data_IF_512162758487
#
_entry.id   IF_512162758487
#
_cell.length_a   1.000
_cell.length_b   1.000
_cell.length_c   1.000
_cell.angle_alpha   90.00
_cell.angle_beta   90.00
_cell.angle_gamma   90.00
#
_symmetry.space_group_name_H-M   'P 1'
#
loop_
_entity.id
_entity.type
_entity.pdbx_description
1 polymer ?
#
# COMPACT_ATOMS: atom_id res chain seq x y z
N UNK A 1 -14.91 11.41 -1.26
CA UNK A 1 -15.11 10.67 -2.23
C UNK A 1 -14.78 11.82 -3.55
N UNK A 2 -13.54 11.07 -4.44
CA UNK A 2 -13.46 11.93 -5.50
C UNK A 2 -14.09 10.84 -6.63
N UNK A 3 -14.03 11.79 -7.95
CA UNK A 3 -14.43 11.41 -9.45
C UNK A 3 -13.42 11.15 -9.99
N UNK A 4 -12.79 9.93 -10.89
CA UNK A 4 -11.96 10.23 -11.49
C UNK A 4 -12.02 10.50 -13.28
N UNK A 5 -13.78 10.87 -13.48
CA UNK A 5 -13.93 11.43 -14.58
C UNK A 5 -15.15 12.54 -14.12
N UNK A 6 -14.50 13.50 -13.70
CA UNK A 6 -15.37 14.60 -12.95
C UNK A 6 -16.45 15.35 -14.28
N UNK A 7 -16.06 15.09 -15.19
CA UNK A 7 -16.72 15.59 -16.76
C UNK A 7 -17.72 14.93 -16.75
N UNK A 8 -18.31 13.84 -16.49
CA UNK A 8 -19.36 12.74 -16.72
C UNK A 8 -20.06 13.32 -15.93
N UNK A 9 -19.98 13.98 -14.99
CA UNK A 9 -21.36 14.20 -14.02
C UNK A 9 -22.37 15.29 -14.57
N UNK A 10 -22.08 16.04 -16.02
CA UNK A 10 -22.82 16.42 -16.56
C UNK A 10 -23.96 16.03 -17.25
N UNK A 11 -23.56 14.75 -17.45
CA UNK A 11 -24.80 13.87 -17.79
C UNK A 11 -25.75 14.08 -16.77
N UNK A 12 -25.70 14.31 -15.59
CA UNK A 12 -26.91 14.79 -14.65
C UNK A 12 -28.04 15.32 -15.31
N UNK A 13 -27.78 16.31 -16.02
CA UNK A 13 -28.43 17.61 -16.51
C UNK A 13 -29.50 16.95 -17.38
N UNK A 14 -29.01 15.77 -17.31
CA UNK A 14 -30.02 14.78 -18.80
C UNK A 14 -31.67 14.75 -17.80
N UNK A 15 -31.36 14.31 -16.35
CA UNK A 15 -32.60 14.27 -15.71
C UNK A 15 -33.27 14.90 -15.11
N UNK A 16 -33.26 16.16 -15.21
CA UNK A 16 -34.18 17.53 -14.97
C UNK A 16 -34.63 17.72 -16.77
N UNK A 17 -34.18 17.42 -17.76
CA UNK A 17 -34.72 17.66 -19.06
C UNK A 17 -35.75 16.32 -19.31
N UNK A 18 -35.65 15.09 -18.29
CA UNK A 18 -36.47 14.08 -18.39
C UNK A 18 -37.78 13.95 -18.06
N UNK A 19 -37.54 14.44 -16.58
CA UNK A 19 -38.04 15.41 -15.46
C UNK A 19 -39.17 16.09 -16.30
N UNK A 20 -39.09 17.06 -17.27
CA UNK A 20 -39.69 18.30 -17.90
C UNK A 20 -40.87 17.25 -19.21
N UNK A 21 -39.82 16.57 -19.64
CA UNK A 21 -40.53 16.02 -20.99
C UNK A 21 -41.43 15.31 -20.42
N UNK A 22 -41.23 14.55 -19.30
CA UNK A 22 -42.16 13.64 -18.52
C UNK A 22 -43.46 14.35 -18.58
N UNK A 23 -43.30 15.16 -17.55
CA UNK A 23 -44.54 16.23 -16.35
C UNK A 23 -45.35 16.99 -18.03
N UNK A 24 -44.69 17.36 -19.19
CA UNK A 24 -44.99 17.62 -20.24
C UNK A 24 -46.21 16.71 -21.19
N UNK A 25 -45.26 15.42 -21.14
CA UNK A 25 -45.92 14.29 -21.80
C UNK A 25 -47.46 13.98 -20.73
N UNK A 26 -47.44 14.40 -19.47
CA UNK A 26 -48.56 13.89 -18.95
C UNK A 26 -49.60 15.30 -19.04
N UNK A 27 -48.92 16.21 -19.27
CA UNK A 27 -50.09 17.88 -19.39
C UNK A 27 -50.44 17.48 -21.05
N UNK A 28 -50.13 16.79 -22.32
CA UNK A 28 -50.67 16.55 -22.66
C UNK A 28 -51.95 15.89 -23.26
N UNK A 29 -51.59 14.51 -22.63
CA UNK A 29 -52.08 13.39 -22.24
C UNK A 29 -53.74 13.93 -21.75
N UNK A 30 -53.78 14.94 -20.75
CA UNK A 30 -54.88 15.92 -19.83
C UNK A 30 -55.49 16.41 -21.27
N UNK A 31 -55.32 16.92 -22.15
CA UNK A 31 -56.06 17.94 -22.89
C UNK A 31 -56.50 16.77 -23.98
N UNK A 32 -56.09 15.41 -23.96
CA UNK A 32 -56.71 14.66 -24.77
C UNK A 32 -57.94 13.87 -24.80
N UNK A 33 -58.22 13.86 -23.32
CA UNK A 33 -59.48 13.52 -22.82
C UNK A 33 -60.53 13.90 -23.13
N UNK A 34 -61.48 13.30 -24.06
CA UNK A 34 -62.93 13.61 -24.74
C UNK A 34 -63.54 13.73 -23.24
N UNK A 35 -64.35 14.88 -23.19
CA UNK A 35 -65.48 15.49 -22.23
C UNK A 35 -66.56 14.12 -22.25
N UNK A 36 -67.07 12.95 -21.60
CA UNK A 36 -67.80 12.14 -21.13
C UNK A 36 -68.90 12.47 -19.96
N UNK A 37 -69.97 13.23 -19.83
CA UNK A 37 -70.99 13.69 -18.81
C UNK A 37 -70.85 12.72 -17.51
N UNK A 38 -70.47 11.87 -17.48
CA UNK A 38 -70.05 10.97 -16.28
C UNK A 38 -69.16 10.59 -15.35
N UNK A 39 -67.88 11.39 -15.56
CA UNK A 39 -66.82 11.38 -14.62
C UNK A 39 -67.14 11.54 -13.47
N UNK A 40 -67.83 12.44 -13.04
CA UNK A 40 -67.78 13.04 -11.44
C UNK A 40 -67.77 12.14 -10.60
N UNK A 41 -68.94 11.42 -10.73
CA UNK A 41 -68.96 10.01 -9.70
C UNK A 41 -67.91 9.28 -9.30
N UNK A 42 -66.76 8.72 -10.78
CA UNK A 42 -65.79 8.02 -11.00
C UNK A 42 -64.67 8.99 -9.98
N UNK A 43 -64.75 10.25 -10.48
CA UNK A 43 -63.57 10.75 -9.46
C UNK A 43 -63.55 10.98 -8.40
N UNK A 44 -64.44 10.36 -7.41
CA UNK A 44 -64.55 10.37 -5.72
C UNK A 44 -64.35 9.40 -5.66
N UNK A 45 -64.24 7.99 -6.14
CA UNK A 45 -63.17 6.98 -5.72
C UNK A 45 -62.06 6.71 -6.28
N UNK A 46 -61.61 7.72 -6.55
CA UNK A 46 -60.47 7.19 -7.03
C UNK A 46 -59.27 8.11 -6.03
N UNK A 47 -58.97 6.90 -4.41
CA UNK A 47 -58.24 7.45 -3.81
C UNK A 47 -57.15 8.16 -4.06
N UNK A 48 -56.59 8.81 -2.86
CA UNK A 48 -55.03 9.77 -3.45
C UNK A 48 -53.83 8.57 -3.47
N UNK A 49 -53.87 7.11 -2.95
CA UNK A 49 -53.49 5.79 -2.95
C UNK A 49 -52.79 5.96 -4.93
N UNK A 50 -54.06 5.84 -5.57
CA UNK A 50 -53.92 5.76 -7.04
C UNK A 50 -52.70 6.58 -7.53
N UNK A 51 -52.75 7.64 -7.51
CA UNK A 51 -52.03 9.13 -7.88
C UNK A 51 -50.74 8.86 -7.69
N UNK A 52 -50.57 8.33 -6.35
CA UNK A 52 -48.90 7.52 -6.04
C UNK A 52 -48.20 6.60 -6.75
N UNK A 53 -49.45 5.67 -6.69
CA UNK A 53 -48.48 4.42 -7.49
C UNK A 53 -48.72 4.83 -8.66
N UNK A 54 -49.15 5.86 -9.84
CA UNK A 54 -48.56 5.98 -10.98
C UNK A 54 -47.68 6.78 -11.45
N UNK A 55 -46.31 7.26 -10.04
CA UNK A 55 -45.33 8.00 -10.37
C UNK A 55 -44.35 7.02 -9.54
N UNK A 56 -44.57 6.24 -8.85
CA UNK A 56 -43.48 5.37 -8.19
C UNK A 56 -42.37 4.79 -9.29
N UNK A 57 -43.01 3.83 -9.47
CA UNK A 57 -42.46 3.32 -10.92
C UNK A 57 -41.12 4.28 -11.96
N UNK A 58 -41.76 5.15 -12.36
CA UNK A 58 -41.08 6.24 -12.85
C UNK A 58 -40.16 6.86 -12.05
N UNK A 59 -40.67 7.35 -11.19
CA UNK A 59 -39.75 7.80 -10.38
C UNK A 59 -38.02 6.47 -9.61
N UNK A 60 -38.14 5.43 -9.44
CA UNK A 60 -37.46 4.35 -9.09
C UNK A 60 -36.46 4.42 -10.34
N UNK A 61 -37.38 4.62 -12.03
CA UNK A 61 -36.49 4.26 -12.86
C UNK A 61 -35.18 5.37 -13.29
N UNK A 62 -35.83 6.84 -12.29
CA UNK A 62 -35.29 7.86 -12.74
C UNK A 62 -33.64 7.86 -11.53
N UNK A 63 -34.08 7.36 -10.45
CA UNK A 63 -33.30 7.11 -9.31
C UNK A 63 -31.88 6.26 -10.00
N UNK A 64 -32.77 5.01 -10.68
CA UNK A 64 -31.70 3.80 -11.37
C UNK A 64 -31.00 4.53 -12.31
N UNK A 65 -30.97 5.15 -13.10
CA UNK A 65 -30.94 6.08 -14.00
C UNK A 65 -29.58 6.95 -13.33
N UNK A 66 -30.33 7.85 -12.45
CA UNK A 66 -29.38 8.89 -11.97
C UNK A 66 -27.89 8.27 -11.05
N UNK A 67 -28.00 7.01 -10.67
CA UNK A 67 -26.98 5.82 -10.13
C UNK A 67 -26.41 5.48 -11.51
N UNK A 68 -26.32 4.90 -12.36
CA UNK A 68 -26.02 4.93 -13.39
C UNK A 68 -25.24 5.65 -13.83
N UNK A 69 -25.68 7.41 -14.33
CA UNK A 69 -24.99 8.43 -14.49
C UNK A 69 -24.01 8.88 -13.52
N UNK A 70 -24.12 8.75 -12.11
CA UNK A 70 -23.01 8.64 -11.29
C UNK A 70 -22.17 7.72 -11.23
N UNK A 71 -22.34 6.83 -11.76
CA UNK A 71 -21.24 5.45 -11.70
C UNK A 71 -20.33 5.47 -12.97
N UNK A 72 -21.13 6.03 -13.94
CA UNK A 72 -20.10 6.68 -15.18
C UNK A 72 -18.68 7.58 -14.71
N UNK A 73 -18.91 8.62 -13.53
CA UNK A 73 -18.11 9.37 -13.54
C UNK A 73 -17.28 8.80 -12.12
N UNK A 74 -16.96 7.40 -12.45
CA UNK A 74 -16.05 6.84 -11.53
C UNK A 74 -16.15 7.21 -10.28
N UNK A 75 -17.22 7.16 -9.29
CA UNK A 75 -16.67 7.33 -7.97
C UNK A 75 -15.15 6.29 -7.24
N UNK A 76 -14.37 7.08 -6.34
CA UNK A 76 -13.28 6.51 -5.82
C UNK A 76 -14.12 6.79 -4.59
N UNK A 77 -13.59 5.62 -3.76
CA UNK A 77 -13.59 5.89 -1.64
C UNK A 77 -12.06 5.42 -1.82
N UNK A 78 -11.79 6.18 -0.32
CA UNK A 78 -10.70 5.43 -0.16
C UNK A 78 -11.15 4.65 1.06
N UNK A 79 -10.28 3.55 0.36
CA UNK A 79 -11.08 2.20 1.48
C UNK A 79 -9.83 1.85 1.99
N UNK A 80 -9.66 1.89 3.42
CA UNK A 80 -8.47 1.12 4.26
C UNK A 80 -8.83 -1.02 3.87
N UNK A 81 -7.91 -0.64 2.89
CA UNK A 81 -8.02 -2.36 2.74
C UNK A 81 -6.73 -3.10 3.26
N UNK A 82 -6.57 -3.83 3.75
CA UNK A 82 -5.65 -4.76 4.19
C UNK A 82 -4.40 -5.08 3.30
N UNK A 83 -3.52 -4.36 3.15
CA UNK A 83 -2.71 -4.77 2.21
C UNK A 83 -1.31 -5.63 2.92
N UNK A 84 -1.57 -6.93 1.90
CA UNK A 84 -1.05 -7.93 1.86
C UNK A 84 0.22 -7.92 1.78
N UNK A 85 1.46 -7.08 2.19
CA UNK A 85 2.85 -7.40 1.70
C UNK A 85 3.26 -9.04 1.74
N UNK A 86 3.29 -9.74 0.20
CA UNK A 86 3.48 -11.11 0.52
C UNK A 86 5.24 -11.37 0.84
N UNK A 87 5.96 -10.50 1.27
CA UNK A 87 7.01 -10.53 1.73
C UNK A 87 7.79 -9.03 2.29
N UNK A 88 8.74 -9.23 3.57
CA UNK A 88 8.93 -8.38 4.07
C UNK A 88 10.43 -8.85 4.11
N UNK A 89 10.91 -8.03 4.08
CA UNK A 89 12.76 -8.44 4.35
C UNK A 89 13.20 -7.62 5.49
N UNK A 90 13.60 -8.13 6.38
CA UNK A 90 14.42 -7.39 7.72
C UNK A 90 15.56 -7.41 7.25
N UNK A 91 16.48 -6.02 6.96
CA UNK A 91 18.06 -6.03 6.67
C UNK A 91 18.48 -5.37 8.21
N UNK A 92 19.40 -6.32 9.01
CA UNK A 92 19.45 -6.08 10.69
C UNK A 92 21.15 -6.09 10.30
N UNK A 93 21.08 -4.86 10.82
CA UNK A 93 23.14 -4.44 10.96
C UNK A 93 23.49 -5.38 12.49
N UNK A 94 24.50 -6.13 11.34
CA UNK A 94 25.33 -6.90 12.85
C UNK A 94 27.00 -6.37 13.00
N UNK A 95 26.95 -4.80 12.56
CA UNK A 95 28.36 -4.36 12.59
C UNK A 95 28.84 -4.00 14.17
N UNK A 96 29.78 -3.90 14.48
CA UNK A 96 30.74 -3.60 15.57
C UNK A 96 29.77 -2.43 16.19
N UNK A 97 29.43 -1.92 15.77
CA UNK A 97 28.80 0.11 16.25
C UNK A 97 27.32 -0.80 16.56
N UNK A 98 27.07 -1.57 16.84
CA UNK A 98 25.38 -2.13 17.59
C UNK A 98 25.80 -2.80 18.87
N UNK A 99 27.23 -2.74 19.42
CA UNK A 99 27.22 -3.11 20.56
C UNK A 99 27.39 -2.07 21.40
N UNK A 100 26.92 -0.71 21.17
CA UNK A 100 26.55 0.62 22.17
C UNK A 100 25.81 0.65 22.76
N UNK A 101 25.49 1.15 24.32
CA UNK A 101 25.07 0.70 25.04
C UNK A 101 24.01 2.18 25.37
N UNK A 102 23.82 3.00 24.18
CA UNK A 102 23.80 4.34 24.03
C UNK A 102 22.43 3.66 24.99
N UNK A 103 21.44 2.76 23.63
CA UNK A 103 20.09 1.78 23.55
C UNK A 103 20.18 0.47 24.62
N UNK A 104 19.65 0.58 25.78
CA UNK A 104 19.82 -0.46 26.34
C UNK A 104 19.20 -1.60 26.23
N UNK A 105 19.76 -3.44 26.69
CA UNK A 105 20.94 -3.14 26.91
C UNK A 105 22.21 -2.89 25.98
N UNK A 106 22.03 -2.68 24.51
CA UNK A 106 22.97 -2.35 23.56
C UNK A 106 21.87 -2.70 22.35
N UNK A 107 22.31 -1.98 21.55
CA UNK A 107 21.78 -1.64 20.21
C UNK A 107 21.86 -2.86 19.68
N UNK A 108 22.67 -3.96 19.36
CA UNK A 108 22.08 -5.51 18.58
C UNK A 108 20.72 -6.12 19.56
N UNK A 109 21.36 -6.40 20.67
CA UNK A 109 20.26 -6.90 21.52
C UNK A 109 18.52 -6.40 21.69
N UNK A 110 18.26 -5.11 21.63
CA UNK A 110 17.98 -4.25 21.61
C UNK A 110 16.66 -4.71 19.87
N UNK A 111 17.47 -4.96 19.18
CA UNK A 111 17.38 -4.83 17.79
C UNK A 111 17.14 -5.91 17.61
N UNK A 112 17.22 -7.05 18.06
CA UNK A 112 16.91 -8.66 18.11
C UNK A 112 15.61 -8.92 19.10
N UNK A 113 15.59 -8.12 20.07
CA UNK A 113 14.36 -7.93 20.93
C UNK A 113 13.21 -7.69 20.08
N UNK A 114 13.40 -6.26 19.55
CA UNK A 114 12.11 -5.76 18.08
C UNK A 114 11.77 -6.65 17.56
N UNK A 115 13.27 -7.33 16.83
CA UNK A 115 12.64 -8.25 15.37
C UNK A 115 11.85 -9.43 15.99
N UNK A 116 12.19 -9.96 16.89
CA UNK A 116 11.00 -11.21 17.64
C UNK A 116 9.94 -10.68 17.87
N UNK A 117 9.58 -9.65 18.63
CA UNK A 117 8.30 -9.23 18.72
C UNK A 117 7.71 -8.76 17.50
N UNK A 118 8.28 -8.22 16.23
CA UNK A 118 7.84 -7.77 15.00
C UNK A 118 6.97 -9.12 14.06
N UNK A 119 8.09 -10.33 14.25
CA UNK A 119 8.18 -11.48 13.98
C UNK A 119 6.70 -11.97 14.17
N UNK A 120 6.01 -11.94 15.60
CA UNK A 120 5.75 -12.34 16.37
C UNK A 120 3.62 -11.88 15.65
N UNK A 121 4.21 -10.56 15.87
CA UNK A 121 2.76 -9.75 15.36
C UNK A 121 2.42 -9.77 13.94
N UNK A 122 3.32 -10.78 13.19
CA UNK A 122 3.08 -10.68 12.16
C UNK A 122 1.86 -11.58 11.48
N UNK A 123 0.69 -11.45 9.96
CA UNK A 123 0.05 -11.91 9.76
C UNK A 123 0.83 -13.30 9.46
N UNK A 124 -0.17 -14.74 9.56
CA UNK A 124 0.49 -16.40 9.49
C UNK A 124 1.01 -16.34 7.80
N UNK A 125 0.23 -15.60 6.93
CA UNK A 125 0.56 -15.53 5.43
C UNK A 125 1.78 -14.59 5.09
N UNK A 126 2.42 -13.74 5.97
CA UNK A 126 3.30 -12.65 5.61
C UNK A 126 4.85 -13.73 5.21
N UNK A 127 5.31 -13.58 4.68
CA UNK A 127 6.70 -14.37 4.41
C UNK A 127 8.30 -13.50 4.87
N UNK A 128 8.90 -14.08 5.53
CA UNK A 128 9.64 -12.88 6.03
C UNK A 128 11.33 -13.63 5.88
N UNK A 129 11.90 -12.07 5.31
CA UNK A 129 13.35 -12.89 5.14
C UNK A 129 14.16 -12.36 6.09
N UNK A 130 15.72 -12.76 6.25
CA UNK A 130 16.12 -11.78 7.08
C UNK A 130 17.83 -11.91 6.61
N UNK A 131 18.10 -10.68 6.36
CA UNK A 131 19.60 -10.34 5.56
C UNK A 131 20.27 -9.50 6.64
N UNK A 132 21.59 -10.06 6.89
CA UNK A 132 22.55 -9.56 7.86
C UNK A 132 23.63 -8.64 7.37
N UNK A 133 23.71 -7.51 7.72
CA UNK A 133 24.87 -7.18 7.14
C UNK A 133 25.83 -6.48 8.11
N UNK A 134 27.25 -6.57 7.69
CA UNK A 134 28.31 -5.75 8.32
C UNK A 134 29.27 -5.03 7.17
N UNK A 135 30.24 -5.57 7.23
CA UNK A 135 31.39 -5.38 5.97
C UNK A 135 30.62 -5.82 4.49
N UNK A 136 29.92 -7.25 4.83
CA UNK A 136 29.28 -7.88 3.51
C UNK A 136 27.57 -7.88 4.00
N UNK A 137 26.78 -8.02 2.96
CA UNK A 137 25.51 -8.66 2.98
C UNK A 137 25.34 -9.99 2.45
N UNK A 138 24.66 -10.94 3.44
CA UNK A 138 23.78 -12.02 3.36
C UNK A 138 22.67 -12.59 3.97
N UNK A 139 22.49 -13.41 3.00
CA UNK A 139 20.53 -13.72 3.02
C UNK A 139 21.25 -15.12 4.39
N UNK A 140 20.63 -14.51 5.62
CA UNK A 140 20.43 -15.81 6.53
C UNK A 140 19.46 -16.12 6.84
N UNK A 141 18.29 -15.98 6.35
CA UNK A 141 16.65 -16.81 5.77
C UNK A 141 16.22 -16.13 4.79
N UNK A 142 15.82 -17.21 3.84
CA UNK A 142 15.21 -16.70 2.87
C UNK A 142 13.94 -16.88 3.36
N UNK A 143 12.85 -16.22 2.14
CA UNK A 143 11.37 -15.62 2.83
C UNK A 143 10.43 -17.23 3.03
N UNK A 144 10.19 -17.48 4.28
CA UNK A 144 9.61 -18.19 5.06
C UNK A 144 8.68 -17.60 5.80
N UNK A 145 7.28 -18.33 5.85
CA UNK A 145 6.28 -18.27 6.85
C UNK A 145 6.90 -18.90 8.09
N UNK A 146 7.45 -19.79 8.33
CA UNK A 146 7.73 -20.41 9.79
C UNK A 146 8.94 -19.15 10.48
N UNK A 147 7.83 -19.00 11.74
CA UNK A 147 8.26 -18.29 12.68
C UNK A 147 9.72 -18.75 13.70
N UNK A 148 9.56 -20.27 13.58
CA UNK A 148 10.87 -20.90 14.06
C UNK A 148 12.42 -20.56 13.47
N UNK A 149 12.17 -20.79 12.45
CA UNK A 149 13.38 -20.85 11.35
C UNK A 149 13.61 -18.98 11.50
N UNK A 150 13.06 -18.39 11.65
CA UNK A 150 13.31 -16.74 12.05
C UNK A 150 13.97 -16.35 12.89
N UNK A 151 13.36 -16.67 13.96
CA UNK A 151 13.67 -16.38 15.43
C UNK A 151 15.61 -17.13 15.04
N UNK A 152 15.52 -18.44 15.02
CA UNK A 152 16.86 -19.18 15.09
C UNK A 152 17.51 -18.50 14.11
N UNK A 153 17.14 -17.64 13.00
CA UNK A 153 18.17 -17.08 12.25
C UNK A 153 18.96 -16.06 13.22
N UNK A 154 18.05 -15.14 13.90
CA UNK A 154 18.50 -13.74 14.63
C UNK A 154 18.98 -14.40 15.77
N UNK A 155 19.12 -16.05 16.13
CA UNK A 155 20.16 -16.09 17.73
C UNK A 155 21.22 -16.37 16.82
N UNK A 156 21.82 -16.97 15.32
CA UNK A 156 22.76 -16.90 14.62
C UNK A 156 23.43 -15.66 14.12
N UNK A 157 23.04 -14.42 15.19
CA UNK A 157 23.62 -12.97 14.15
C UNK A 157 25.26 -13.41 14.64
N UNK A 158 26.49 -12.67 13.97
CA UNK A 158 27.62 -12.51 14.62
C UNK A 158 28.24 -11.45 14.38
N UNK A 159 28.44 -10.62 15.04
CA UNK A 159 29.47 -9.10 14.82
C UNK A 159 30.55 -8.96 14.30
N UNK A 160 30.10 -8.24 13.35
CA UNK A 160 31.40 -8.24 12.52
C UNK A 160 31.65 -6.75 12.02
N UNK A 161 33.05 -6.18 11.65
CA UNK A 161 33.59 -5.08 11.22
C UNK A 161 33.00 -4.54 10.28
N UNK A 162 32.76 -3.21 10.12
CA UNK A 162 32.29 -2.29 9.18
C UNK A 162 30.51 -2.11 8.59
N UNK A 163 30.22 -0.97 7.71
CA UNK A 163 28.81 -1.49 7.81
C UNK A 163 28.48 -1.49 6.00
N UNK A 164 28.20 -2.12 5.32
CA UNK A 164 27.60 -1.94 3.90
C UNK A 164 26.11 -1.61 3.85
N UNK A 165 25.28 -0.70 3.83
CA UNK A 165 23.96 -0.29 3.89
C UNK A 165 24.00 -0.70 2.53
N UNK A 166 24.47 -0.22 1.51
CA UNK A 166 23.64 -0.52 0.10
C UNK A 166 24.27 -1.89 -0.27
N UNK A 167 24.70 -2.33 0.11
CA UNK A 167 25.38 -4.51 0.16
C UNK A 167 23.68 -4.55 0.73
N UNK A 168 23.25 -4.30 1.86
CA UNK A 168 21.59 -4.85 2.38
C UNK A 168 20.56 -4.62 1.56
N UNK A 169 20.51 -3.21 1.19
CA UNK A 169 19.55 -3.11 0.12
C UNK A 169 19.56 -3.84 -0.82
N UNK A 170 20.78 -3.95 -1.73
CA UNK A 170 20.87 -4.97 -3.18
C UNK A 170 20.61 -6.43 -3.10
N UNK A 171 21.13 -6.83 -1.56
CA UNK A 171 21.05 -8.34 -1.68
C UNK A 171 19.54 -8.59 -0.82
N UNK A 172 18.67 -7.49 -0.73
CA UNK A 172 17.11 -7.34 0.10
C UNK A 172 16.63 -7.59 -1.63
N UNK A 173 17.21 -6.56 -2.23
CA UNK A 173 16.87 -6.84 -3.82
C UNK A 173 16.08 -8.31 -4.02
N UNK A 174 17.48 -8.99 -4.35
CA UNK A 174 18.27 -10.00 -4.59
C UNK A 174 16.98 -11.12 -4.05
N UNK A 175 16.63 -10.98 -3.01
CA UNK A 175 16.11 -12.03 -2.34
C UNK A 175 14.36 -11.67 -2.59
N UNK A 176 13.90 -10.53 -3.01
CA UNK A 176 12.41 -10.44 -3.57
C UNK A 176 12.78 -11.00 -5.61
N UNK A 177 13.73 -10.15 -5.80
CA UNK A 177 14.17 -10.66 -7.23
C UNK A 177 14.89 -11.80 -7.63
N UNK A 178 14.98 -12.68 -7.20
CA UNK A 178 15.77 -13.32 -7.67
C UNK A 178 16.08 -13.90 -8.44
N UNK A 179 15.38 -13.61 -9.63
CA UNK A 179 14.69 -14.09 -10.90
C UNK A 179 15.81 -12.55 -11.56
N UNK A 180 15.82 -11.87 -11.65
CA UNK A 180 17.00 -10.56 -11.47
C UNK A 180 18.42 -10.98 -11.88
N UNK A 181 18.89 -11.92 -10.98
CA UNK A 181 20.23 -12.62 -11.00
C UNK A 181 21.03 -11.48 -10.62
N UNK A 182 21.32 -11.16 -9.89
CA UNK A 182 22.13 -9.76 -8.99
C UNK A 182 23.00 -10.67 -8.65
N UNK A 183 24.20 -10.71 -8.90
CA UNK A 183 25.75 -11.39 -8.44
C UNK A 183 25.91 -10.50 -6.77
N UNK A 184 25.17 -11.33 -5.80
CA UNK A 184 25.84 -11.10 -4.56
C UNK A 184 27.21 -11.01 -4.26
N UNK A 185 28.20 -11.84 -4.76
CA UNK A 185 29.38 -11.63 -4.85
C UNK A 185 30.42 -10.61 -5.12
N UNK A 186 29.82 -10.23 -6.37
CA UNK A 186 30.60 -8.65 -6.66
C UNK A 186 29.97 -8.03 -5.94
N UNK A 187 28.34 -7.69 -5.51
CA UNK A 187 27.70 -6.67 -4.40
C UNK A 187 29.02 -6.72 -3.40
N UNK A 188 29.26 -7.78 -2.95
CA UNK A 188 29.63 -7.87 -1.57
C UNK A 188 31.37 -7.66 -1.63
N UNK A 189 31.74 -7.85 -3.04
CA UNK A 189 33.24 -7.43 -3.26
C UNK A 189 33.68 -6.14 -3.68
N UNK A 190 32.45 -5.31 -3.71
CA UNK A 190 32.40 -3.82 -4.08
C UNK A 190 32.97 -2.53 -3.06
N UNK A 191 33.86 -2.04 -4.09
CA UNK A 191 34.47 -0.77 -2.55
C UNK A 191 33.64 0.28 -2.69
N UNK A 192 33.54 1.22 -1.68
CA UNK A 192 33.14 2.48 -1.87
C UNK A 192 33.59 3.41 -3.05
N UNK A 193 32.42 3.68 -3.66
CA UNK A 193 32.30 4.42 -4.76
C UNK A 193 32.96 3.80 -5.92
N UNK A 194 33.08 2.25 -6.25
CA UNK A 194 32.48 1.51 -7.13
C UNK A 194 31.44 1.29 -7.93
N UNK A 195 31.32 1.54 -8.91
CA UNK A 195 29.94 1.14 -9.53
C UNK A 195 29.58 -0.20 -9.52
N UNK A 196 28.18 -0.61 -9.43
CA UNK A 196 28.15 -1.93 -9.02
C UNK A 196 27.91 -2.15 -10.80
N UNK A 197 28.30 -3.19 -11.50
CA UNK A 197 27.96 -4.30 -12.61
C UNK A 197 26.49 -4.65 -12.40
N UNK A 198 25.30 -4.19 -12.29
CA UNK A 198 24.24 -4.01 -12.05
C UNK A 198 23.36 -5.18 -12.45
N UNK A 199 24.10 -5.76 -14.00
CA UNK A 199 23.57 -6.86 -14.76
C UNK A 199 25.24 -7.79 -15.01
N UNK A 200 25.38 -8.46 -14.72
CA UNK A 200 26.80 -9.46 -15.15
C UNK A 200 25.59 -10.47 -16.25
N UNK A 201 25.66 -10.03 -17.02
CA UNK A 201 25.25 -10.72 -18.70
C UNK A 201 23.97 -10.82 -18.13
N UNK A 202 22.37 -10.12 -19.08
CA UNK A 202 21.47 -10.35 -19.09
C UNK A 202 21.63 -11.82 -19.96
N UNK A 203 20.83 -13.00 -19.95
CA UNK A 203 20.58 -14.14 -20.49
C UNK A 203 19.93 -13.21 -22.05
N UNK A 204 20.59 -13.89 -23.10
CA UNK A 204 19.73 -13.11 -24.25
C UNK A 204 18.85 -12.89 -24.52
N UNK A 205 17.75 -13.26 -23.79
CA UNK A 205 16.39 -12.98 -24.17
C UNK A 205 15.81 -12.83 -22.93
N UNK A 206 16.33 -12.01 -21.91
CA UNK A 206 15.62 -11.29 -20.77
C UNK A 206 15.01 -9.91 -21.25
N UNK A 207 13.71 -9.86 -20.64
CA UNK A 207 13.27 -8.18 -20.88
C UNK A 207 14.04 -7.39 -19.82
N UNK A 208 14.43 -5.98 -21.29
CA UNK A 208 15.19 -4.86 -20.57
C UNK A 208 14.14 -4.46 -19.10
N UNK A 209 15.17 -4.63 -18.12
CA UNK A 209 14.65 -4.20 -16.90
C UNK A 209 13.71 -2.18 -17.46
N UNK A 210 12.30 -2.31 -17.35
CA UNK A 210 11.88 -0.83 -17.70
C UNK A 210 11.73 -0.46 -15.87
N UNK A 211 12.24 0.97 -15.64
CA UNK A 211 11.67 1.50 -13.99
C UNK A 211 10.42 1.38 -14.01
N UNK A 212 9.79 1.75 -13.11
CA UNK A 212 8.29 1.63 -12.69
C UNK A 212 8.43 2.96 -11.43
N UNK A 213 7.49 3.49 -11.34
CA UNK A 213 7.48 4.79 -10.10
C UNK A 213 7.87 4.21 -8.81
N UNK A 214 8.43 5.06 -7.98
CA UNK A 214 8.75 4.68 -6.76
C UNK A 214 7.97 4.12 -5.40
N UNK A 215 7.99 3.15 -4.84
CA UNK A 215 7.14 2.46 -4.06
C UNK A 215 5.82 1.91 -4.76
N UNK A 216 6.09 1.53 -5.98
CA UNK A 216 5.01 0.92 -6.73
C UNK A 216 4.79 -0.05 -6.72
N UNK A 217 5.59 -1.10 -5.96
CA UNK A 217 5.62 -2.37 -5.98
C UNK A 217 5.12 -2.71 -4.64
N UNK A 218 3.90 -3.49 -4.63
CA UNK A 218 2.67 -3.30 -3.22
C UNK A 218 3.34 -4.82 -2.63
N UNK A 219 3.88 -6.06 -2.89
CA UNK A 219 4.40 -7.29 -2.92
C UNK A 219 5.55 -7.12 -1.99
N UNK A 220 5.87 -6.30 -1.75
CA UNK A 220 7.17 -6.86 -1.00
C UNK A 220 7.62 -5.24 -0.23
N UNK A 221 7.95 -5.20 0.51
CA UNK A 221 9.06 -3.74 0.95
C UNK A 221 10.37 -4.37 2.00
N UNK A 222 11.42 -3.53 1.72
CA UNK A 222 12.70 -3.61 2.95
C UNK A 222 12.55 -2.93 4.22
N UNK A 223 12.69 -3.37 5.02
CA UNK A 223 12.89 -2.73 6.64
C UNK A 223 14.31 -2.75 6.71
N UNK A 224 15.22 -1.50 7.15
CA UNK A 224 16.56 -1.38 7.47
C UNK A 224 16.56 -1.07 8.12
N UNK A 225 17.41 -1.73 9.39
CA UNK A 225 17.38 -1.25 10.71
C UNK A 225 19.16 -1.07 10.89
N UNK A 226 19.75 -0.04 11.33
CA UNK A 226 21.18 0.15 11.38
C UNK A 226 21.02 1.93 12.14
N UNK A 227 22.73 2.13 12.55
CA UNK A 227 22.63 3.64 12.90
C UNK A 227 23.35 4.07 11.77
N UNK A 228 23.36 4.07 10.13
CA UNK A 228 23.29 4.82 9.62
C UNK A 228 24.50 4.92 8.96
N UNK A 229 25.49 4.63 9.44
CA UNK A 229 27.11 4.90 9.05
C UNK A 229 27.46 3.74 7.86
N UNK A 230 27.43 4.08 6.90
CA UNK A 230 28.08 3.28 6.00
C UNK A 230 29.66 3.53 5.78
N UNK A 231 30.81 2.39 6.16
CA UNK A 231 31.87 2.76 5.95
C UNK A 231 32.29 1.62 4.11
N UNK A 232 31.47 1.04 4.05
CA UNK A 232 31.94 -0.02 3.38
C UNK A 232 30.85 -0.67 1.83
N UNK A 233 31.36 -0.77 0.89
CA UNK A 233 30.35 -1.38 -0.25
C UNK A 233 29.52 -0.51 -1.15
N UNK A 234 28.84 -0.91 -1.69
CA UNK A 234 27.96 -0.16 -2.80
C UNK A 234 27.28 1.65 -1.89
N UNK A 235 27.32 2.64 -2.71
CA UNK A 235 27.10 3.55 -2.01
C UNK A 235 25.18 3.46 -1.69
N UNK A 236 24.87 3.90 -0.42
CA UNK A 236 23.80 3.77 -0.29
C UNK A 236 22.88 4.73 -0.72
N UNK A 237 22.93 5.22 -1.01
CA UNK A 237 21.90 6.22 -2.47
C UNK A 237 21.33 6.11 -3.78
N UNK A 238 22.68 5.13 -3.96
CA UNK A 238 22.91 4.23 -5.45
C UNK A 238 21.88 3.51 -5.20
N UNK A 239 22.05 2.37 -4.18
CA UNK A 239 21.36 1.21 -4.02
C UNK A 239 19.77 1.48 -3.57
N UNK A 240 19.40 2.61 -2.90
CA UNK A 240 18.23 3.28 -2.61
C UNK A 240 17.50 3.67 -3.98
N UNK A 241 18.08 3.92 -5.39
CA UNK A 241 17.81 4.29 -6.78
C UNK A 241 16.97 3.34 -6.84
N UNK A 242 18.26 2.23 -6.81
CA UNK A 242 17.88 0.67 -7.30
C UNK A 242 16.72 -0.06 -7.11
N UNK A 243 16.31 0.27 -5.63
CA UNK A 243 15.33 0.01 -5.06
C UNK A 243 14.12 0.53 -5.49
N UNK A 244 14.25 1.92 -5.90
CA UNK A 244 12.98 3.15 -6.16
C UNK A 244 12.71 2.52 -7.48
N UNK A 245 13.70 2.31 -8.63
CA UNK A 245 13.31 1.86 -10.00
C UNK A 245 12.48 0.66 -10.06
N UNK A 246 12.98 0.11 -9.38
CA UNK A 246 12.65 -1.40 -8.54
C UNK A 246 10.30 -1.27 -8.63
N UNK A 247 10.36 0.07 -7.51
CA UNK A 247 9.01 0.64 -6.93
C UNK A 247 9.29 -0.05 -5.41
N UNK A 248 10.34 -0.59 -5.24
CA UNK A 248 10.36 -1.41 -3.61
C UNK A 248 10.49 -0.46 -2.60
N UNK A 249 9.60 -0.33 -1.41
CA UNK A 249 9.82 0.57 -0.17
C UNK A 249 10.55 0.06 0.42
N UNK A 250 11.31 1.19 1.03
CA UNK A 250 12.76 0.87 1.95
C UNK A 250 12.38 1.73 3.28
N UNK A 251 11.96 1.03 4.58
CA UNK A 251 11.48 1.90 5.50
C UNK A 251 13.23 1.66 6.30
N UNK A 252 13.73 2.55 6.75
CA UNK A 252 14.92 2.74 7.57
C UNK A 252 14.43 3.36 9.07
N UNK A 253 15.11 2.25 9.49
CA UNK A 253 15.09 2.56 11.26
C UNK A 253 15.98 2.85 11.98
N UNK A 254 16.40 3.90 12.28
CA UNK A 254 17.87 4.72 12.91
C UNK A 254 17.70 4.56 14.27
N UNK A 255 18.85 3.11 14.69
CA UNK A 255 19.08 2.83 16.21
C UNK A 255 20.13 4.03 17.06
N UNK A 256 20.29 4.59 18.17
CA UNK A 256 20.92 5.02 18.53
C UNK A 256 20.87 6.44 18.63
N UNK A 257 21.67 6.99 19.67
CA UNK A 257 21.26 8.70 19.87
C UNK A 257 22.30 9.09 19.02
N UNK A 258 22.24 10.53 18.83
CA UNK A 258 22.36 11.71 17.75
C UNK A 258 23.94 12.29 18.45
N UNK A 259 24.09 12.39 19.88
CA UNK A 259 25.55 12.55 20.29
C UNK A 259 26.39 11.31 20.10
N UNK A 260 25.51 9.97 20.43
CA UNK A 260 26.77 9.27 20.15
C UNK A 260 27.43 8.47 21.18
N UNK A 261 28.13 7.30 21.36
CA UNK A 261 28.80 6.86 22.15
C UNK A 261 30.43 6.38 21.69
N UNK A 262 30.83 6.48 22.98
CA UNK A 262 32.78 5.98 22.44
C UNK A 262 33.00 4.70 23.03
N UNK A 263 32.66 3.54 21.85
CA UNK A 263 33.06 2.26 22.21
C UNK A 263 34.48 2.01 22.22
N UNK A 264 34.69 1.56 23.52
CA UNK A 264 36.17 1.31 24.21
C UNK A 264 36.61 -0.35 23.82
N UNK A 265 37.50 -0.58 22.95
CA UNK A 265 37.78 -2.41 23.06
C UNK A 265 39.33 -2.24 22.77
N UNK A 266 39.91 -3.49 23.73
CA UNK A 266 40.84 -3.56 23.73
C UNK A 266 41.48 -2.88 22.68
N UNK A 267 42.70 -2.04 22.84
CA UNK A 267 43.49 -1.30 22.16
C UNK A 267 42.99 -0.04 21.28
N UNK A 268 41.82 0.22 20.85
CA UNK A 268 41.25 1.19 20.36
C UNK A 268 39.73 1.55 20.80
N UNK A 269 39.82 2.96 20.39
CA UNK A 269 38.09 3.56 20.88
C UNK A 269 37.74 4.22 19.53
N UNK A 270 36.43 3.90 19.59
CA UNK A 270 35.85 4.43 18.30
C UNK A 270 34.51 5.25 18.36
N UNK A 271 34.11 6.23 18.17
CA UNK A 271 32.82 7.25 18.59
C UNK A 271 31.84 6.75 17.69
N UNK A 272 31.04 6.07 18.18
CA UNK A 272 29.97 5.95 17.09
C UNK A 272 28.40 6.53 17.19
N UNK A 273 28.06 7.42 16.29
CA UNK A 273 26.52 8.30 16.33
C UNK A 273 25.77 7.74 14.90
N UNK A 274 24.50 8.06 15.13
CA UNK A 274 23.75 7.65 14.62
C UNK A 274 23.84 8.96 13.35
N UNK A 275 23.59 8.26 12.21
CA UNK A 275 23.55 9.14 10.92
C UNK A 275 22.12 8.78 10.01
N UNK A 276 21.29 9.91 10.70
CA UNK A 276 19.89 10.37 10.14
C UNK A 276 19.49 10.61 8.88
N UNK A 277 20.58 11.78 8.36
CA UNK A 277 20.49 12.51 6.94
C UNK A 277 20.68 10.91 5.81
N UNK A 278 21.76 10.19 5.97
CA UNK A 278 21.41 8.89 5.15
C UNK A 278 20.31 8.12 4.66
N UNK A 279 19.85 8.31 6.04
CA UNK A 279 18.79 7.06 5.98
C UNK A 279 17.77 7.75 5.89
N UNK A 280 17.29 9.17 6.12
CA UNK A 280 16.22 9.78 5.89
C UNK A 280 16.37 9.63 3.66
N UNK A 281 17.55 10.07 3.57
CA UNK A 281 17.61 10.03 2.19
C UNK A 281 17.21 8.47 1.18
N UNK A 282 17.44 7.88 2.33
CA UNK A 282 17.53 6.66 1.29
C UNK A 282 15.36 6.21 1.67
N UNK A 283 15.12 6.51 2.41
CA UNK A 283 13.43 6.35 2.86
C UNK A 283 12.34 7.21 1.68
N UNK A 284 13.10 8.38 1.48
CA UNK A 284 12.49 9.25 0.89
C UNK A 284 12.91 9.19 -0.76
N UNK A 285 13.54 8.55 -1.31
CA UNK A 285 14.24 8.52 -2.62
C UNK A 285 12.98 6.74 -2.56
N UNK A 286 12.77 6.18 -1.74
CA UNK A 286 12.17 4.87 -2.37
C UNK A 286 10.67 4.59 -1.78
N UNK A 287 10.44 6.42 -1.56
CA UNK A 287 8.66 6.42 -0.48
C UNK A 287 8.57 5.40 0.29
N UNK A 288 9.43 4.86 1.32
CA UNK A 288 9.95 4.56 2.43
C UNK A 288 9.49 5.52 3.50
N UNK A 289 9.91 5.35 4.83
CA UNK A 289 9.80 5.91 5.90
C UNK A 289 10.80 5.97 6.90
N UNK A 290 11.06 7.15 7.52
CA UNK A 290 12.23 6.84 8.31
C UNK A 290 11.62 7.20 9.62
N UNK A 291 12.03 5.85 10.89
CA UNK A 291 11.61 6.02 12.00
C UNK A 291 12.96 6.11 12.62
N UNK A 292 12.75 6.72 13.92
CA UNK A 292 14.11 6.99 15.25
C UNK A 292 13.63 6.01 16.21
N UNK A 293 14.77 5.28 16.63
CA UNK A 293 14.62 4.66 17.94
C UNK A 293 15.73 4.75 19.14
N UNK A 294 15.77 6.14 19.74
CA UNK A 294 16.45 6.05 20.25
C UNK A 294 16.16 5.34 21.84
N UNK A 295 15.59 4.60 22.34
CA UNK A 295 15.67 3.40 23.41
C UNK A 295 15.02 2.56 22.90
N UNK A 296 15.28 1.02 23.46
CA UNK A 296 14.64 -0.15 23.05
C UNK A 296 12.72 -0.08 22.82
N UNK A 297 12.61 1.24 23.78
CA UNK A 297 10.95 1.41 24.01
C UNK A 297 10.31 1.82 22.41
N UNK A 298 11.31 2.72 21.76
CA UNK A 298 11.35 3.14 20.79
C UNK A 298 11.20 2.57 19.61
N UNK A 299 11.40 1.79 19.44
CA UNK A 299 11.84 0.34 18.58
C UNK A 299 11.06 -0.32 18.80
N UNK A 300 10.20 -0.78 19.85
CA UNK A 300 9.16 -1.30 19.76
C UNK A 300 8.08 -0.84 19.04
N UNK A 301 7.41 0.58 19.72
CA UNK A 301 6.72 1.63 18.83
C UNK A 301 6.93 1.31 17.43
N UNK A 302 7.83 2.01 16.65
CA UNK A 302 8.47 1.64 16.04
C UNK A 302 7.75 0.23 15.09
N UNK A 303 7.89 -0.78 15.56
CA UNK A 303 7.74 -2.35 14.65
C UNK A 303 6.09 -2.72 14.53
N UNK A 304 5.21 -1.74 16.09
CA UNK A 304 3.88 -1.43 16.04
C UNK A 304 3.29 -0.67 14.82
N UNK A 305 4.36 0.29 15.04
CA UNK A 305 3.89 1.40 13.82
C UNK A 305 3.87 0.95 12.33
N UNK A 306 5.36 -0.14 11.92
CA UNK A 306 5.47 -0.39 10.85
C UNK A 306 4.55 -1.57 10.43
N UNK A 307 4.58 -2.37 11.47
CA UNK A 307 3.08 -3.80 11.33
C UNK A 307 1.75 -3.00 10.77
N UNK A 308 1.15 -1.58 11.70
CA UNK A 308 0.03 -1.00 11.35
C UNK A 308 -0.22 -0.47 10.29
N UNK A 309 1.15 0.12 9.27
CA UNK A 309 1.41 0.91 8.20
C UNK A 309 1.59 -0.31 7.55
N UNK A 310 2.05 -1.89 7.05
CA UNK A 310 2.20 -2.75 6.52
C UNK A 310 0.94 -3.19 6.38
N UNK A 311 -0.12 -3.21 7.13
CA UNK A 311 -1.74 -4.31 7.13
C UNK A 311 -2.62 -3.02 7.11
N UNK A 312 -2.12 -1.59 6.63
CA UNK A 312 -3.43 -0.91 7.03
C UNK A 312 -3.05 0.03 5.37
N UNK A 313 -3.17 -0.95 4.02
CA UNK A 313 -2.71 0.25 2.92
C UNK A 313 -4.18 1.12 2.95
N UNK A 314 -4.08 2.28 2.54
CA UNK A 314 -5.31 3.59 1.69
C UNK A 314 -5.46 3.11 0.47
N UNK A 315 -6.38 2.98 -0.38
CA UNK A 315 -6.33 2.46 -1.48
C UNK A 315 -6.98 3.13 -1.73
N UNK A 316 -6.98 4.15 -3.00
CA UNK A 316 -8.09 4.58 -3.66
C UNK A 316 -8.49 3.12 -4.52
N UNK A 317 -10.00 2.89 -3.84
CA UNK A 317 -11.09 1.77 -4.66
C UNK A 317 -12.18 2.44 -5.86
N UNK A 318 -11.93 2.53 -6.98
CA UNK A 318 -13.38 2.14 -7.41
C UNK A 318 -14.80 1.31 -6.72
N UNK A 319 -15.70 2.80 -6.48
CA UNK A 319 -16.72 1.90 -5.86
C UNK A 319 -17.61 1.71 -7.24
N UNK A 320 -17.51 2.29 -8.10
CA UNK A 320 -18.64 1.84 -9.44
C UNK A 320 -18.99 1.08 -9.30
N UNK A 321 -19.13 -0.10 -8.97
CA UNK A 321 -19.60 -1.53 -8.93
C UNK A 321 -20.85 -1.73 -7.80
N UNK A 322 -20.55 -0.90 -6.77
CA UNK A 322 -21.74 -0.52 -5.66
C UNK A 322 -23.05 0.26 -6.54
N UNK A 323 -22.79 1.69 -7.11
CA UNK A 323 -23.49 2.38 -7.63
C UNK A 323 -24.29 1.52 -8.55
N UNK A 324 -23.62 0.47 -9.60
CA UNK A 324 -24.15 -0.21 -10.97
C UNK A 324 -25.25 -0.84 -10.63
N UNK A 325 -24.92 -2.01 -9.03
CA UNK A 325 -25.73 -2.78 -8.20
C UNK A 325 -27.05 -2.18 -7.41
N UNK A 326 -26.66 -1.09 -6.90
CA UNK A 326 -28.28 -0.17 -6.62
C UNK A 326 -28.61 0.14 -7.73
N UNK A 327 -28.35 0.54 -8.57
CA UNK A 327 -29.47 1.19 -10.10
C UNK A 327 -29.99 -0.10 -10.36
N UNK A 328 -29.30 -1.24 -10.28
CA UNK A 328 -30.36 -2.67 -10.88
C UNK A 328 -31.58 -2.96 -9.76
N UNK A 329 -30.93 -2.87 -8.62
CA UNK A 329 -31.83 -2.78 -7.66
C UNK A 329 -33.00 -1.78 -8.05
N UNK A 330 -32.93 -0.77 -7.96
CA UNK A 330 -33.71 0.31 -8.14
C UNK A 330 -34.60 -0.08 -9.47
N UNK A 331 -33.99 -0.36 -10.88
CA UNK A 331 -34.40 -0.66 -12.21
C UNK A 331 -35.41 -2.01 -11.64
N UNK A 332 -35.22 -2.98 -11.20
CA UNK A 332 -35.80 -3.98 -11.34
C UNK A 332 -36.63 -4.19 -10.28
N UNK A 333 -36.89 -3.11 -8.85
CA UNK A 333 -38.18 -2.85 -7.98
C UNK A 333 -38.81 -1.93 -8.78
N UNK A 334 -38.58 -0.98 -9.88
CA UNK A 334 -39.57 -0.09 -10.65
C UNK A 334 -40.32 -0.95 -11.77
N UNK A 335 -39.46 -1.96 -12.25
CA UNK A 335 -40.24 -2.86 -13.07
C UNK A 335 -41.08 -3.98 -12.58
N UNK A 336 -40.90 -4.32 -11.23
CA UNK A 336 -41.76 -5.47 -10.81
C UNK A 336 -42.75 -4.55 -10.21
N UNK A 337 -42.91 -3.31 -9.83
CA UNK A 337 -43.66 -2.60 -9.25
C UNK A 337 -44.91 -2.45 -10.61
N UNK A 338 -44.42 -1.91 -11.56
CA UNK A 338 -44.70 -1.38 -12.81
C UNK A 338 -45.59 -2.53 -13.11
N UNK A 339 -45.23 -4.07 -13.24
CA UNK A 339 -45.94 -5.14 -13.82
C UNK A 339 -46.93 -5.60 -12.58
N UNK A 340 -46.85 -5.53 -11.44
CA UNK A 340 -48.18 -5.38 -10.54
C UNK A 340 -48.89 -4.87 -10.61
N UNK A 341 -48.96 -3.62 -10.76
CA UNK A 341 -49.97 -2.05 -10.57
C UNK A 341 -50.17 -1.70 -11.80
N UNK A 342 -49.98 -2.05 -13.00
CA UNK A 342 -50.54 -1.88 -14.10
C UNK A 342 -50.34 -2.71 -15.19
N UNK A 343 -49.94 -4.02 -14.97
CA UNK A 343 -49.48 -4.87 -15.98
C UNK A 343 -48.96 -4.69 -17.50
N UNK A 344 -48.07 -3.88 -17.21
CA UNK A 344 -47.17 -3.32 -17.96
C UNK A 344 -45.64 -2.53 -17.83
N UNK A 345 -44.69 -3.36 -18.75
CA UNK A 345 -43.47 -2.72 -18.20
C UNK A 345 -42.71 -1.53 -19.04
N UNK A 346 -44.03 -0.67 -19.14
CA UNK A 346 -43.82 0.95 -18.91
C UNK A 346 -44.48 1.03 -20.49
#
# INVERSE_FOLDING_TARGET
>A
MSFLWPQMLWLLLLLPLLVALYLWLLRRRKKAVVRFASLALVKESIGTGQRLRRHVPPALFLVALALMLAAIARPAAVVTLPSQHDTVVLAMDVSRSMLAEDVAPNRITASQAAARAFIADQPAQTRIAIVAFAGTASVVQSPTNNREDLLAAIDRFQLQRATAIGNAIVVSLATIFPEARIDIAAVNNARRGGGIPLETNPAPNAPAFKPVPPGSYPSAVIILLTDGQATTGVDPLEAARMAADRGVRVFTVGIGTKEGEILRTEGWSMRVRLDEESLKAIADLTRGEYFYAGTAMDLKKVYETLNAKLVLETKQTEITALFAALAAVFAVLGAGLSVLWFNRIL
#
